data_IF_181100576853
#
_entry.id   IF_181100576853
#
_cell.length_a   1.000
_cell.length_b   1.000
_cell.length_c   1.000
_cell.angle_alpha   90.00
_cell.angle_beta   90.00
_cell.angle_gamma   90.00
#
_symmetry.space_group_name_H-M   'P 1'
#
loop_
_entity.id
_entity.type
_entity.pdbx_description
1 polymer ?
#
# COMPACT_ATOMS: atom_id res chain seq x y z
N UNK A 1 6.18 6.97 6.34
CA UNK A 1 5.59 8.48 6.21
C UNK A 1 4.45 8.12 6.51
N UNK A 2 3.47 9.41 6.72
CA UNK A 2 1.92 8.85 6.66
C UNK A 2 1.39 9.15 5.88
N UNK A 3 0.52 8.19 5.12
CA UNK A 3 -0.68 8.34 4.24
C UNK A 3 -1.40 9.00 4.13
N UNK A 4 -1.57 10.20 4.70
CA UNK A 4 -2.45 11.52 4.78
C UNK A 4 -3.68 11.44 5.13
N UNK A 5 -4.28 10.33 5.03
CA UNK A 5 -5.39 9.83 5.53
C UNK A 5 -5.22 8.02 5.91
N UNK A 6 -5.77 8.38 7.27
CA UNK A 6 -5.89 6.78 7.94
C UNK A 6 -6.67 5.65 7.37
N UNK A 7 -6.33 4.85 6.98
CA UNK A 7 -6.80 3.56 6.07
C UNK A 7 -6.32 2.35 6.96
N UNK A 8 -7.63 2.27 8.10
CA UNK A 8 -7.27 1.29 9.07
C UNK A 8 -7.30 -0.45 8.25
N UNK A 9 -7.17 -0.42 6.87
CA UNK A 9 -7.08 -1.60 6.40
C UNK A 9 -5.62 -2.05 5.73
N UNK A 10 -5.14 -0.36 5.83
CA UNK A 10 -3.80 -0.93 4.97
C UNK A 10 -3.03 -0.59 6.29
N UNK A 11 -3.09 -0.64 7.33
CA UNK A 11 -2.24 -0.63 8.90
C UNK A 11 -2.75 -1.89 8.92
N UNK A 12 -3.43 -2.59 8.62
CA UNK A 12 -3.89 -4.07 8.97
C UNK A 12 -3.27 -4.83 8.23
N UNK A 13 -2.89 -4.76 7.19
CA UNK A 13 -2.01 -5.39 6.10
C UNK A 13 -0.06 -5.18 6.17
N UNK A 14 0.19 -4.01 7.62
CA UNK A 14 1.63 -3.55 7.43
C UNK A 14 2.19 -3.01 5.93
N UNK A 15 1.39 -2.14 5.58
CA UNK A 15 2.16 -1.38 4.11
C UNK A 15 2.90 -0.08 5.22
N UNK A 16 3.81 0.10 4.76
CA UNK A 16 4.63 0.93 5.13
C UNK A 16 5.10 1.89 3.86
N UNK A 17 5.07 3.34 4.21
CA UNK A 17 5.02 4.08 3.12
C UNK A 17 6.46 4.74 2.65
N UNK A 18 6.98 4.61 2.23
CA UNK A 18 8.55 4.58 1.57
C UNK A 18 8.99 5.94 0.94
N UNK A 19 8.22 6.48 -0.56
CA UNK A 19 8.59 6.93 -1.08
C UNK A 19 6.92 7.75 -1.79
N UNK A 20 6.80 9.09 -1.56
CA UNK A 20 5.74 9.97 -1.89
C UNK A 20 5.74 10.93 -2.54
N UNK A 21 6.45 11.13 -3.85
CA UNK A 21 7.32 12.58 -4.63
C UNK A 21 6.69 12.29 -5.61
N UNK A 22 6.20 13.25 -6.26
CA UNK A 22 6.70 13.98 -8.10
C UNK A 22 5.62 12.71 -8.99
N UNK A 23 4.82 11.99 -8.41
CA UNK A 23 3.91 11.31 -9.37
C UNK A 23 4.51 9.71 -8.98
N UNK A 24 5.57 9.72 -8.10
CA UNK A 24 5.90 7.92 -8.02
C UNK A 24 5.65 7.92 -6.35
N UNK A 25 5.49 6.55 -5.79
CA UNK A 25 5.41 6.03 -4.93
C UNK A 25 6.34 4.59 -4.68
N UNK A 26 6.52 4.59 -3.28
CA UNK A 26 7.06 3.27 -3.07
C UNK A 26 6.13 2.52 -1.47
N UNK A 27 5.84 1.56 -1.15
CA UNK A 27 5.69 0.77 -0.24
C UNK A 27 5.98 -0.36 0.17
N UNK A 28 6.16 -0.21 0.72
CA UNK A 28 7.15 -2.00 1.47
C UNK A 28 6.33 -2.87 2.07
N UNK A 29 5.89 -4.06 1.90
CA UNK A 29 5.25 -4.99 2.37
C UNK A 29 5.22 -6.16 2.43
N UNK A 30 5.86 -6.65 3.87
CA UNK A 30 5.72 -7.85 4.67
C UNK A 30 4.67 -8.89 4.79
N UNK A 31 4.37 -10.13 4.06
CA UNK A 31 2.93 -10.61 3.71
C UNK A 31 3.71 -11.36 5.05
N UNK A 32 2.36 -11.75 5.86
CA UNK A 32 2.07 -12.00 6.83
C UNK A 32 1.28 -13.60 6.67
N UNK A 33 1.52 -14.77 7.70
CA UNK A 33 0.71 -15.90 7.41
C UNK A 33 -0.87 -15.69 6.76
N UNK A 34 -1.65 -14.87 7.95
CA UNK A 34 -2.94 -14.62 7.73
C UNK A 34 -3.06 -13.87 6.09
N UNK A 35 -2.04 -13.44 5.74
CA UNK A 35 -2.30 -12.99 4.07
C UNK A 35 -1.89 -13.83 3.07
N UNK A 36 -1.83 -15.13 3.30
CA UNK A 36 -1.74 -15.81 2.43
C UNK A 36 -2.57 -16.96 1.90
N UNK A 37 -2.62 -17.03 0.32
CA UNK A 37 -4.03 -18.44 -0.01
C UNK A 37 -3.67 -19.26 0.28
N UNK A 38 -3.85 -20.64 -0.44
CA UNK A 38 -4.14 -21.82 -0.59
C UNK A 38 -2.70 -22.62 -0.73
N UNK A 39 -2.38 -21.67 -1.52
CA UNK A 39 -0.82 -22.41 -2.02
C UNK A 39 0.39 -21.49 -1.57
N UNK A 40 0.06 -21.05 -0.10
CA UNK A 40 0.76 -20.43 1.07
C UNK A 40 1.64 -19.31 0.17
N UNK A 41 1.52 -19.26 -0.76
CA UNK A 41 1.68 -17.20 -1.53
C UNK A 41 0.78 -16.44 -0.92
N UNK A 42 1.50 -14.60 -1.15
CA UNK A 42 0.55 -13.22 -0.47
C UNK A 42 -0.77 -14.07 -1.77
N UNK A 43 -1.85 -13.76 -0.93
CA UNK A 43 -3.00 -14.16 -1.41
C UNK A 43 -3.54 -12.44 -2.67
N UNK A 44 -3.88 -13.16 -3.89
CA UNK A 44 -4.03 -11.76 -4.70
C UNK A 44 -4.83 -10.68 -4.49
N UNK A 45 -5.19 -10.69 -3.68
CA UNK A 45 -6.12 -9.70 -3.18
C UNK A 45 -5.60 -8.93 -2.19
N UNK A 46 -4.26 -9.11 -1.74
CA UNK A 46 -3.55 -8.46 -0.54
C UNK A 46 -2.61 -7.41 -1.97
N UNK A 47 -2.42 -8.51 -2.55
CA UNK A 47 -1.62 -7.30 -3.62
C UNK A 47 -2.03 -6.53 -4.49
N UNK A 48 -3.69 -7.30 -4.96
CA UNK A 48 -4.36 -5.85 -5.41
C UNK A 48 -4.36 -4.87 -4.22
N UNK A 49 -4.68 -4.97 -3.35
CA UNK A 49 -4.60 -3.79 -2.41
C UNK A 49 -3.12 -2.94 -2.36
N UNK A 50 -2.42 -3.46 -2.33
CA UNK A 50 -0.98 -2.82 -2.56
C UNK A 50 -0.77 -1.67 -3.42
N UNK A 51 -1.24 -2.68 -4.67
CA UNK A 51 -1.20 -1.96 -6.28
C UNK A 51 -2.38 -0.66 -6.03
N UNK A 52 -2.97 -0.71 -5.81
CA UNK A 52 -4.00 0.46 -5.65
C UNK A 52 -4.08 1.51 -4.62
N UNK A 53 -3.21 0.81 -3.36
CA UNK A 53 -2.60 1.94 -2.82
C UNK A 53 -1.46 2.36 -3.00
N UNK A 54 -1.12 2.13 -3.91
CA UNK A 54 0.38 2.48 -4.49
C UNK A 54 0.36 3.27 -5.44
N UNK A 55 -0.64 3.04 -6.40
CA UNK A 55 -1.16 3.81 -7.71
C UNK A 55 -1.87 5.01 -6.97
N UNK A 56 -2.98 4.89 -5.77
CA UNK A 56 -3.43 6.45 -6.00
C UNK A 56 -2.44 7.26 -4.76
N UNK A 57 -1.66 6.97 -4.09
CA UNK A 57 -0.35 7.28 -3.33
C UNK A 57 0.54 7.99 -4.33
N UNK A 58 0.87 7.28 -5.28
CA UNK A 58 1.65 8.23 -6.64
C UNK A 58 0.66 9.23 -7.26
N UNK A 59 -0.19 9.18 -7.56
CA UNK A 59 -1.18 9.88 -7.92
C UNK A 59 -1.38 11.23 -6.96
N UNK A 60 -1.75 10.91 -5.82
CA UNK A 60 -1.84 11.93 -4.69
C UNK A 60 -0.04 12.94 -4.49
N UNK A 61 0.72 12.39 -5.18
CA UNK A 61 1.88 12.68 -4.88
C UNK A 61 2.38 14.50 -5.91
N UNK A 62 1.55 14.32 -6.76
CA UNK A 62 1.98 15.79 -7.79
C UNK A 62 0.74 16.50 -7.00
N UNK A 63 0.04 15.93 -6.72
CA UNK A 63 -0.64 17.48 -6.09
C UNK A 63 -1.53 17.53 -4.59
N UNK A 64 -0.09 17.31 -3.59
CA UNK A 64 -0.37 16.37 -1.89
C UNK A 64 -2.00 17.33 -1.49
N UNK A 65 -1.79 18.79 -1.84
CA UNK A 65 -3.35 19.88 -1.16
C UNK A 65 -4.48 19.59 -1.65
N UNK A 66 -4.40 18.69 -2.79
CA UNK A 66 -6.04 18.47 -3.31
C UNK A 66 -6.89 17.47 -2.64
#
# INVERSE_FOLDING_TARGET
MKFGVDIPFVHHLGFELMLFEGGHSQIDYEAKPEHLNSFQVTHGGAVMTLLDVAMAVAARSVQPES
#
